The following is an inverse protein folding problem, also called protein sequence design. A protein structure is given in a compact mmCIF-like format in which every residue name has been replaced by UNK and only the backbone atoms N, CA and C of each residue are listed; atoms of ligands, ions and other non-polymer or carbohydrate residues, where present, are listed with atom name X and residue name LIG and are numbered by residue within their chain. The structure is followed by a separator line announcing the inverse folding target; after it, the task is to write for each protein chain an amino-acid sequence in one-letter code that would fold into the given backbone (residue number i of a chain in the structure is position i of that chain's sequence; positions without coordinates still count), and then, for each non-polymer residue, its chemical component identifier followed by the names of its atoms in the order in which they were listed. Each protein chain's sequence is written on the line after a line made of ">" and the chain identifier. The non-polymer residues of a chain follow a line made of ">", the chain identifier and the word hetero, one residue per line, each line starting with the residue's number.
data_IF_115912731710
#
_entry.id   IF_115912731710
#
_cell.length_a   1.000
_cell.length_b   1.000
_cell.length_c   1.000
_cell.angle_alpha   90.00
_cell.angle_beta   90.00
_cell.angle_gamma   90.00
#
_symmetry.space_group_name_H-M   'P 1'
#
loop_
_entity.id
_entity.type
_entity.pdbx_description
1 polymer ?
#
# COMPACT_ATOMS: atom_id res chain seq x y z
N UNK A 1 38.52 8.81 -18.73
CA UNK A 1 37.26 8.94 -18.26
C UNK A 1 36.74 7.33 -18.02
N UNK A 2 36.88 7.63 -16.92
CA UNK A 2 36.39 6.32 -16.37
C UNK A 2 34.72 6.28 -15.90
N UNK A 3 34.05 5.01 -16.89
CA UNK A 3 32.90 5.04 -16.93
C UNK A 3 32.68 4.09 -15.51
N UNK A 4 32.08 4.78 -14.84
CA UNK A 4 31.85 4.45 -13.20
C UNK A 4 30.35 3.30 -13.83
N UNK A 5 30.41 1.80 -14.20
CA UNK A 5 29.33 1.57 -14.26
C UNK A 5 28.12 1.34 -13.28
N UNK A 6 27.36 1.90 -13.61
CA UNK A 6 26.15 2.70 -12.70
C UNK A 6 25.76 0.85 -12.57
N UNK A 7 25.69 1.21 -11.02
CA UNK A 7 25.26 -0.67 -10.26
C UNK A 7 23.80 -0.10 -10.77
N UNK A 8 23.09 -1.15 -11.50
CA UNK A 8 21.75 -1.54 -11.93
C UNK A 8 21.03 -1.70 -10.79
N UNK A 9 20.01 -0.82 -10.41
CA UNK A 9 18.86 -0.11 -9.48
C UNK A 9 17.80 -1.59 -9.77
N UNK A 10 17.51 -2.20 -8.81
CA UNK A 10 15.83 -3.23 -9.02
C UNK A 10 14.92 -2.31 -9.57
N UNK A 11 14.69 -0.99 -9.21
CA UNK A 11 13.78 -0.18 -9.51
C UNK A 11 13.73 -0.06 -11.29
N UNK A 12 15.23 -0.05 -11.77
CA UNK A 12 15.59 0.04 -13.26
C UNK A 12 14.53 -0.97 -13.95
N UNK A 13 13.89 -1.86 -13.29
CA UNK A 13 13.58 -2.94 -14.04
C UNK A 13 11.69 -3.44 -13.97
N UNK A 14 10.63 -3.92 -14.16
CA UNK A 14 9.68 -4.57 -13.66
C UNK A 14 9.76 -5.09 -12.28
N UNK A 15 8.56 -4.70 -11.48
CA UNK A 15 8.78 -5.27 -10.66
C UNK A 15 7.04 -6.43 -10.08
N UNK A 16 7.17 -7.53 -9.35
CA UNK A 16 5.69 -8.47 -9.74
C UNK A 16 4.72 -7.36 -8.98
N UNK A 17 4.97 -6.83 -7.75
CA UNK A 17 4.05 -5.89 -7.29
C UNK A 17 3.19 -4.85 -8.28
N UNK A 18 3.78 -4.62 -9.45
CA UNK A 18 3.19 -3.41 -10.58
C UNK A 18 2.76 -4.67 -12.02
N UNK A 19 2.69 -5.64 -11.74
CA UNK A 19 2.04 -6.66 -12.64
C UNK A 19 1.13 -6.51 -13.18
N UNK A 20 0.07 -6.46 -12.19
CA UNK A 20 -1.41 -5.53 -12.52
C UNK A 20 -1.33 -4.39 -12.95
N UNK A 21 -0.83 -3.32 -13.43
CA UNK A 21 -0.96 -2.37 -13.76
C UNK A 21 0.24 -2.45 -15.01
N UNK A 22 1.19 -3.84 -15.19
CA UNK A 22 2.02 -3.65 -16.82
C UNK A 22 1.16 -4.46 -17.40
N UNK A 23 0.64 -5.41 -16.88
CA UNK A 23 -0.23 -6.30 -17.60
C UNK A 23 -1.34 -5.64 -18.34
N UNK A 24 -2.39 -4.29 -17.88
CA UNK A 24 -3.34 -3.81 -18.34
C UNK A 24 -2.98 -2.68 -18.97
N UNK A 25 -1.67 -1.96 -18.79
CA UNK A 25 -1.56 -0.52 -19.19
C UNK A 25 -0.18 -0.38 -19.82
N UNK A 26 0.03 -0.66 -20.55
CA UNK A 26 1.71 -1.40 -21.61
C UNK A 26 2.34 0.39 -21.31
N UNK A 27 1.99 1.11 -20.91
CA UNK A 27 2.56 2.90 -20.60
C UNK A 27 2.96 2.59 -18.53
N UNK A 28 2.02 1.85 -18.05
CA UNK A 28 2.36 2.10 -16.82
C UNK A 28 3.88 2.25 -15.91
N UNK A 29 4.72 1.10 -16.44
CA UNK A 29 6.05 0.92 -16.32
C UNK A 29 6.69 2.13 -16.66
N UNK A 30 6.81 2.47 -17.95
CA UNK A 30 7.59 3.74 -18.26
C UNK A 30 6.91 5.14 -17.60
N UNK A 31 6.08 5.03 -17.27
CA UNK A 31 5.34 6.79 -16.99
C UNK A 31 5.80 6.60 -15.31
N UNK A 32 5.57 5.60 -14.73
CA UNK A 32 5.84 5.21 -13.57
C UNK A 32 7.39 5.54 -13.31
N UNK A 33 8.19 5.02 -13.82
CA UNK A 33 9.60 5.32 -13.93
C UNK A 33 10.18 6.95 -14.48
N UNK A 34 9.08 7.66 -15.14
CA UNK A 34 9.52 8.86 -15.49
C UNK A 34 9.09 9.67 -14.42
N UNK A 35 7.76 9.33 -13.84
CA UNK A 35 7.34 10.03 -12.30
C UNK A 35 8.12 10.62 -11.15
N UNK A 36 9.29 9.49 -11.09
CA UNK A 36 9.98 9.03 -9.95
C UNK A 36 9.17 8.38 -8.90
N UNK A 37 9.86 8.56 -7.23
CA UNK A 37 9.31 7.85 -6.42
C UNK A 37 8.23 8.31 -5.87
N UNK A 38 6.90 7.59 -5.40
CA UNK A 38 5.97 8.47 -4.23
C UNK A 38 6.40 8.63 -3.51
N UNK A 39 6.04 9.71 -2.69
CA UNK A 39 6.36 9.84 -1.00
C UNK A 39 5.63 8.83 -0.45
N UNK A 40 5.71 8.20 0.35
CA UNK A 40 5.41 7.63 1.32
C UNK A 40 3.84 7.70 1.99
N UNK A 41 3.48 7.00 2.08
CA UNK A 41 1.84 7.71 2.96
C UNK A 41 1.34 6.97 3.83
N UNK A 42 0.91 7.74 5.04
CA UNK A 42 1.00 6.97 6.53
C UNK A 42 0.02 5.71 5.84
N UNK A 43 -0.86 5.41 5.23
CA UNK A 43 -1.41 3.79 4.91
C UNK A 43 -0.22 3.02 4.29
N UNK A 44 0.89 3.48 3.69
CA UNK A 44 2.04 2.72 2.67
C UNK A 44 2.87 2.18 4.17
N UNK A 45 3.05 3.40 5.02
CA UNK A 45 4.06 3.40 6.68
C UNK A 45 3.26 2.31 7.36
N UNK A 46 2.11 2.49 7.93
CA UNK A 46 1.51 1.37 8.30
C UNK A 46 1.13 -0.09 8.01
N UNK A 47 1.50 0.05 6.34
CA UNK A 47 1.35 -1.49 5.74
C UNK A 47 3.22 -2.25 6.00
N UNK A 48 3.56 -1.06 6.03
CA UNK A 48 5.23 -1.41 6.27
C UNK A 48 5.60 -1.81 7.55
N UNK A 49 4.96 -1.40 8.53
CA UNK A 49 5.63 -1.94 9.84
C UNK A 49 4.79 -3.20 10.17
N UNK A 50 3.63 -3.35 9.83
CA UNK A 50 2.51 -4.86 9.94
C UNK A 50 3.52 -5.68 9.21
N UNK A 51 4.06 -5.57 8.33
CA UNK A 51 5.24 -6.23 7.35
C UNK A 51 6.97 -6.52 7.90
N UNK A 52 7.21 -5.45 8.76
CA UNK A 52 8.26 -5.55 9.81
C UNK A 52 7.85 -6.46 10.96
N UNK A 53 6.97 -6.07 11.54
CA UNK A 53 6.03 -6.92 12.75
C UNK A 53 5.81 -8.70 12.49
N UNK A 54 5.49 -8.87 11.07
CA UNK A 54 5.33 -10.25 10.72
C UNK A 54 6.76 -10.67 10.49
N UNK A 55 7.58 -10.26 9.88
CA UNK A 55 8.82 -10.45 9.68
C UNK A 55 9.42 -11.03 10.80
N UNK A 56 9.96 -10.46 11.49
CA UNK A 56 10.22 -10.14 12.95
C UNK A 56 10.00 -10.75 14.28
N UNK A 57 8.43 -11.47 14.08
CA UNK A 57 7.61 -12.14 15.17
C UNK A 57 7.43 -10.90 15.84
N UNK A 58 7.22 -9.76 16.44
CA UNK A 58 7.29 -8.92 17.30
C UNK A 58 6.88 -7.76 16.39
N UNK A 59 6.66 -6.59 17.55
CA UNK A 59 6.67 -4.94 16.87
C UNK A 59 6.43 -4.69 18.42
N UNK A 60 6.87 -3.18 18.30
CA UNK A 60 6.23 -2.50 19.90
C UNK A 60 4.87 -1.79 19.92
N UNK A 61 4.44 -1.09 18.90
CA UNK A 61 3.02 -0.89 18.82
C UNK A 61 2.20 -1.78 18.78
N UNK A 62 1.46 -2.24 19.79
CA UNK A 62 0.31 -3.47 20.13
C UNK A 62 -0.91 -3.05 19.01
N UNK A 63 -0.83 -2.32 18.20
CA UNK A 63 -1.83 -1.94 17.35
C UNK A 63 -1.44 -2.61 16.56
N UNK A 64 -0.13 -2.40 15.70
CA UNK A 64 0.62 -3.01 14.56
C UNK A 64 0.98 -4.92 14.66
N UNK A 65 1.22 -4.26 15.92
CA UNK A 65 1.33 -6.17 16.79
C UNK A 65 0.15 -7.05 16.39
N UNK A 66 -0.44 -7.05 16.60
CA UNK A 66 -2.12 -7.39 16.82
C UNK A 66 -2.36 -7.38 15.58
N UNK A 67 -2.65 -6.82 14.21
CA UNK A 67 -2.64 -6.88 12.76
C UNK A 67 -1.84 -8.10 12.16
N UNK A 68 -0.25 -7.48 12.65
CA UNK A 68 0.60 -8.59 12.34
C UNK A 68 0.42 -10.25 12.78
N UNK A 69 0.31 -10.23 13.78
CA UNK A 69 -0.34 -11.69 14.82
C UNK A 69 -1.55 -12.30 14.02
N UNK A 70 -2.57 -11.31 13.86
CA UNK A 70 -3.97 -12.28 13.40
C UNK A 70 -3.60 -12.73 11.65
N UNK A 71 -2.47 -11.93 11.04
CA UNK A 71 -2.12 -12.69 9.48
C UNK A 71 -0.89 -13.56 9.75
N UNK A 72 -0.12 -13.62 10.74
CA UNK A 72 0.54 -14.55 10.56
C UNK A 72 -0.65 -15.92 11.17
N UNK A 73 -1.21 -15.86 12.38
CA UNK A 73 -2.16 -16.70 12.89
C UNK A 73 -2.80 -17.57 11.73
N UNK A 74 -3.63 -16.97 10.71
CA UNK A 74 -3.80 -17.01 9.44
C UNK A 74 -3.42 -18.15 8.66
N UNK A 75 -2.30 -17.66 8.49
CA UNK A 75 -0.93 -17.96 7.63
C UNK A 75 -0.70 -19.61 8.07
N UNK A 76 -0.31 -19.48 9.32
CA UNK A 76 0.18 -20.99 9.92
C UNK A 76 -0.55 -21.39 9.63
N UNK A 77 -2.08 -21.53 10.33
CA UNK A 77 -3.69 -22.52 9.79
C UNK A 77 -3.57 -22.83 8.63
N UNK A 78 -3.48 -22.06 7.46
CA UNK A 78 -3.34 -22.29 6.00
C UNK A 78 -1.88 -23.33 5.63
N UNK A 79 -0.95 -22.93 6.08
CA UNK A 79 0.43 -23.66 6.21
C UNK A 79 0.32 -25.28 6.62
N UNK A 80 0.12 -25.34 7.89
CA UNK A 80 -0.47 -26.45 8.61
C UNK A 80 -1.61 -27.24 8.00
N UNK A 81 -2.55 -26.59 6.72
CA UNK A 81 -3.46 -27.70 6.42
C UNK A 81 -2.93 -28.11 4.84
N UNK A 82 -1.88 -27.15 4.72
CA UNK A 82 -1.03 -28.12 3.60
C UNK A 82 -0.03 -28.99 3.42
N UNK A 83 0.80 -28.67 4.71
CA UNK A 83 2.06 -29.71 5.16
C UNK A 83 1.49 -30.85 4.75
N UNK A 84 2.49 -31.36 4.63
CA UNK A 84 2.24 -33.00 4.89
C UNK A 84 3.29 -33.81 5.46
N UNK A 85 3.84 -32.86 7.02
CA UNK A 85 4.34 -33.46 7.80
C UNK A 85 5.93 -33.16 7.74
N UNK A 86 6.42 -32.90 6.76
CA UNK A 86 8.05 -32.89 5.92
C UNK A 86 8.92 -31.34 6.60
N UNK A 87 9.98 -31.75 6.55
CA UNK A 87 10.99 -30.73 6.60
C UNK A 87 10.72 -29.70 5.95
N UNK A 88 10.37 -28.43 6.92
CA UNK A 88 10.47 -27.01 5.90
C UNK A 88 11.24 -26.17 6.52
N UNK A 89 11.55 -25.13 4.76
CA UNK A 89 12.18 -24.24 4.71
C UNK A 89 11.41 -23.08 4.61
N UNK A 90 11.53 -22.01 5.51
CA UNK A 90 11.03 -21.13 5.24
C UNK A 90 11.83 -19.62 4.71
N UNK A 91 11.60 -18.85 3.91
CA UNK A 91 12.53 -17.69 3.25
C UNK A 91 10.84 -16.69 2.80
N UNK A 92 12.06 -15.47 3.28
CA UNK A 92 11.11 -14.06 3.84
C UNK A 92 11.60 -13.21 2.55
N UNK A 93 10.78 -12.25 2.49
CA UNK A 93 11.47 -11.00 1.70
C UNK A 93 12.25 -10.93 0.84
N UNK A 94 13.13 -12.23 0.36
CA UNK A 94 14.08 -12.45 -0.61
C UNK A 94 13.94 -11.96 -1.67
N UNK A 95 15.02 -10.88 -2.13
CA UNK A 95 14.49 -10.10 -3.86
C UNK A 95 15.16 -11.62 -5.11
N UNK A 96 14.03 -11.91 -5.44
CA UNK A 96 14.40 -12.68 -6.77
C UNK A 96 14.19 -12.15 -8.14
N UNK A 97 15.00 -12.81 -8.75
CA UNK A 97 15.05 -12.40 -10.29
C UNK A 97 14.62 -13.07 -11.73
N UNK A 98 13.91 -13.21 -12.67
CA UNK A 98 14.28 -13.60 -14.26
C UNK A 98 15.17 -12.74 -14.64
N UNK A 99 16.39 -14.27 -15.29
CA UNK A 99 17.04 -13.46 -16.31
C UNK A 99 16.85 -14.09 -17.51
N UNK A 100 17.72 -13.35 -18.80
CA UNK A 100 17.81 -13.99 -19.55
C UNK A 100 19.15 -13.81 -19.96
N UNK A 101 20.23 -14.84 -20.01
CA UNK A 101 21.50 -14.54 -19.64
C UNK A 101 21.82 -13.77 -18.32
N UNK A 102 22.87 -13.02 -18.82
CA UNK A 102 23.02 -12.00 -17.37
C UNK A 102 21.99 -10.78 -17.08
N UNK A 103 21.37 -11.00 -18.09
CA UNK A 103 20.28 -9.44 -18.45
C UNK A 103 19.09 -9.62 -17.31
N UNK A 104 18.63 -9.13 -16.66
CA UNK A 104 17.53 -9.07 -15.64
C UNK A 104 16.24 -8.57 -16.88
N UNK A 105 15.56 -9.58 -16.40
CA UNK A 105 13.86 -9.05 -17.06
C UNK A 105 12.83 -8.30 -15.90
N UNK A 106 12.79 -8.87 -14.87
CA UNK A 106 12.25 -8.14 -14.07
C UNK A 106 12.25 -8.99 -12.78
N UNK A 107 12.26 -8.56 -11.17
CA UNK A 107 12.23 -9.18 -10.42
C UNK A 107 11.12 -8.53 -9.57
N UNK A 108 11.00 -9.72 -7.90
CA UNK A 108 9.98 -9.47 -7.24
C UNK A 108 10.63 -10.18 -5.74
N UNK A 109 10.19 -9.80 -4.69
CA UNK A 109 10.21 -9.92 -3.25
C UNK A 109 8.53 -10.23 -2.76
N UNK A 110 8.88 -11.60 -2.35
CA UNK A 110 7.45 -12.45 -1.72
C UNK A 110 7.57 -12.31 -0.56
N UNK A 111 6.39 -12.07 -0.06
CA UNK A 111 6.68 -11.90 1.82
C UNK A 111 6.56 -13.18 2.50
N UNK A 112 6.42 -13.88 2.29
CA UNK A 112 7.25 -15.39 2.53
C UNK A 112 6.67 -16.82 1.26
N UNK A 113 7.68 -17.55 1.74
CA UNK A 113 7.59 -19.05 1.05
C UNK A 113 7.90 -19.74 1.32
N UNK A 114 7.23 -20.73 1.62
CA UNK A 114 7.84 -22.42 2.32
C UNK A 114 7.94 -23.56 1.14
N UNK A 115 9.16 -24.27 1.77
CA UNK A 115 9.69 -25.33 0.78
C UNK A 115 9.22 -26.37 1.69
N UNK A 116 8.62 -27.56 1.26
CA UNK A 116 8.48 -29.11 1.89
C UNK A 116 9.00 -30.30 0.64
N UNK A 117 9.56 -30.51 0.69
CA UNK A 117 10.47 -30.95 -0.11
C UNK A 117 9.77 -30.84 -1.84
N UNK A 118 9.44 -30.87 -2.68
CA UNK A 118 8.69 -30.26 -4.23
C UNK A 118 7.95 -29.59 -4.16
N UNK A 119 7.26 -28.97 -2.59
CA UNK A 119 5.93 -28.61 -2.74
C UNK A 119 6.41 -27.23 -2.08
N UNK A 120 5.38 -26.01 -2.62
CA UNK A 120 6.07 -24.53 -2.55
C UNK A 120 4.81 -23.95 -1.99
N UNK A 121 4.10 -23.31 -0.68
CA UNK A 121 3.22 -22.37 0.10
C UNK A 121 3.99 -20.69 -0.03
N UNK A 122 3.42 -20.26 -0.97
CA UNK A 122 3.84 -18.70 -1.33
C UNK A 122 2.48 -18.02 -0.44
N UNK A 123 2.84 -17.04 0.56
CA UNK A 123 2.06 -15.98 0.92
C UNK A 123 2.23 -15.39 1.08
N UNK A 124 1.29 -14.11 0.37
CA UNK A 124 1.11 -12.88 0.60
C UNK A 124 0.05 -12.01 1.33
N UNK A 125 0.82 -11.03 2.24
CA UNK A 125 0.25 -10.69 3.47
C UNK A 125 -0.63 -9.23 2.98
N UNK A 126 -1.84 -8.66 2.87
CA UNK A 126 -2.49 -7.63 2.64
C UNK A 126 -3.25 -7.13 4.07
N UNK A 127 -2.90 -5.87 4.08
CA UNK A 127 -3.41 -4.53 5.15
C UNK A 127 -4.14 -3.79 4.86
N UNK A 128 -4.16 -3.63 3.03
CA UNK A 128 -5.37 -2.70 2.88
C UNK A 128 -6.63 -3.96 1.47
N UNK A 129 -7.27 -3.10 0.84
CA UNK A 129 -8.04 -3.50 0.18
C UNK A 129 -7.93 -3.16 -1.30
N UNK A 130 -7.41 -4.42 -2.18
CA UNK A 130 -7.48 -3.78 -3.46
C UNK A 130 -8.05 -4.82 -4.60
N UNK A 131 -8.78 -4.57 -5.55
CA UNK A 131 -9.58 -5.82 -6.62
C UNK A 131 -8.91 -6.80 -6.46
N UNK A 132 -7.62 -6.79 -7.31
CA UNK A 132 -6.67 -8.03 -7.73
C UNK A 132 -6.52 -9.31 -6.11
N UNK A 133 -6.90 -8.79 -5.09
CA UNK A 133 -6.41 -9.17 -3.95
C UNK A 133 -7.85 -10.28 -3.66
N UNK A 134 -8.87 -10.19 -4.27
CA UNK A 134 -10.12 -11.16 -4.20
C UNK A 134 -9.41 -12.45 -4.40
N UNK A 135 -9.07 -13.02 -4.98
CA UNK A 135 -8.99 -13.82 -4.99
C UNK A 135 -7.68 -14.15 -5.35
N UNK A 136 -6.66 -15.27 -5.46
CA UNK A 136 -5.27 -15.63 -5.49
C UNK A 136 -5.01 -16.41 -6.39
N UNK A 137 -6.09 -17.23 -6.90
CA UNK A 137 -5.88 -18.02 -8.78
C UNK A 137 -5.77 -16.47 -9.75
N UNK A 138 -6.40 -15.58 -9.68
CA UNK A 138 -6.24 -14.30 -10.97
C UNK A 138 -5.47 -13.15 -9.97
N UNK A 139 -4.50 -13.19 -8.95
CA UNK A 139 -3.98 -12.35 -8.83
C UNK A 139 -2.70 -12.06 -9.41
N UNK A 140 -2.19 -10.67 -9.76
CA UNK A 140 -1.42 -10.65 -11.19
C UNK A 140 0.24 -10.63 -10.50
N UNK A 141 0.20 -10.08 -8.90
CA UNK A 141 1.41 -10.15 -8.02
C UNK A 141 2.11 -11.82 -7.86
N UNK A 142 1.33 -12.61 -7.32
CA UNK A 142 1.03 -13.62 -7.03
C UNK A 142 1.60 -14.51 -8.24
N UNK A 143 0.61 -14.50 -9.39
CA UNK A 143 1.29 -15.12 -10.48
C UNK A 143 2.56 -14.65 -11.28
N UNK A 144 3.19 -13.46 -10.85
CA UNK A 144 4.71 -13.09 -11.12
C UNK A 144 5.55 -13.14 -10.59
N UNK A 145 4.98 -13.71 -8.98
CA UNK A 145 5.89 -14.71 -7.94
C UNK A 145 6.65 -15.97 -8.49
N UNK A 146 4.92 -16.61 -8.88
CA UNK A 146 5.61 -18.19 -9.04
C UNK A 146 6.78 -18.54 -9.95
N UNK A 147 7.03 -17.79 -11.16
CA UNK A 147 8.56 -18.06 -11.17
C UNK A 147 9.32 -17.60 -10.87
N UNK A 148 9.09 -16.79 -10.54
CA UNK A 148 10.79 -15.65 -9.40
C UNK A 148 11.02 -17.19 -8.66
N UNK A 149 10.23 -17.86 -8.01
CA UNK A 149 10.32 -19.01 -7.15
C UNK A 149 11.07 -20.12 -7.78
N UNK A 150 10.26 -20.45 -8.34
CA UNK A 150 10.51 -21.92 -9.47
C UNK A 150 11.99 -21.18 -10.05
N UNK A 151 12.50 -20.34 -10.29
CA UNK A 151 13.67 -20.18 -11.21
C UNK A 151 14.55 -20.14 -9.91
N UNK A 152 14.73 -19.65 -8.75
CA UNK A 152 15.40 -19.74 -7.29
C UNK A 152 15.55 -20.93 -6.80
N UNK A 153 14.30 -22.03 -7.01
CA UNK A 153 14.40 -23.34 -6.39
C UNK A 153 15.21 -24.11 -7.48
N UNK A 154 15.99 -23.97 -8.61
CA UNK A 154 16.11 -24.20 -10.30
C UNK A 154 15.32 -25.09 -10.36
N UNK A 155 14.00 -25.32 -10.76
CA UNK A 155 12.95 -25.70 -11.18
C UNK A 155 12.81 -27.04 -11.05
N UNK A 156 13.28 -27.53 -9.84
CA UNK A 156 13.62 -28.97 -9.03
C UNK A 156 11.38 -29.00 -7.95
N UNK A 157 10.61 -28.05 -8.63
CA UNK A 157 9.83 -28.04 -7.83
C UNK A 157 8.66 -28.99 -8.40
N UNK A 158 7.43 -28.96 -7.76
CA UNK A 158 6.15 -30.35 -8.39
C UNK A 158 4.77 -28.70 -8.71
N UNK A 159 4.74 -27.90 -7.60
CA UNK A 159 3.68 -26.84 -7.76
C UNK A 159 3.86 -26.44 -6.69
N UNK A 160 3.10 -24.86 -6.88
CA UNK A 160 3.21 -23.87 -5.63
C UNK A 160 1.61 -23.53 -5.61
N UNK A 161 1.48 -23.90 -4.20
CA UNK A 161 -0.05 -23.04 -3.54
C UNK A 161 0.57 -21.96 -3.59
N UNK A 162 -0.13 -20.68 -4.07
CA UNK A 162 -0.25 -19.29 -3.51
C UNK A 162 -1.76 -18.73 -3.10
N UNK A 163 -1.22 -17.90 -1.36
CA UNK A 163 -2.43 -17.79 -0.70
C UNK A 163 -2.20 -16.11 0.11
N UNK A 164 -3.28 -15.46 -0.72
CA UNK A 164 -3.68 -14.44 0.24
C UNK A 164 -4.06 -14.15 1.85
N UNK A 165 -3.23 -13.78 2.28
CA UNK A 165 -3.70 -13.50 3.79
C UNK A 165 -4.08 -12.09 4.14
N UNK A 166 -5.65 -11.96 4.40
CA UNK A 166 -6.12 -10.77 5.20
C UNK A 166 -7.30 -11.06 6.25
N UNK A 167 -7.65 -10.16 6.97
CA UNK A 167 -8.24 -10.55 8.04
C UNK A 167 -9.50 -10.01 7.35
N UNK A 168 -10.52 -11.24 7.85
CA UNK A 168 -11.98 -11.03 7.64
C UNK A 168 -12.37 -10.96 5.82
N UNK A 169 -11.17 -11.52 4.70
CA UNK A 169 -11.32 -11.94 3.53
C UNK A 169 -11.30 -13.20 3.54
N UNK A 170 -11.82 -14.46 2.83
CA UNK A 170 -11.47 -15.73 2.39
C UNK A 170 -11.20 -15.51 1.21
N UNK A 171 -10.09 -15.89 0.58
CA UNK A 171 -9.64 -16.13 -0.51
C UNK A 171 -8.75 -17.34 -0.46
N UNK A 172 -9.59 -18.74 -1.47
CA UNK A 172 -8.90 -19.58 -1.40
C UNK A 172 -7.78 -19.68 -1.42
N UNK A 173 -6.81 -20.16 -1.27
CA UNK A 173 -5.37 -20.34 -1.63
C UNK A 173 -5.98 -21.06 -3.31
N UNK A 174 -5.06 -20.96 -3.95
CA UNK A 174 -4.54 -21.64 -5.78
C UNK A 174 -3.57 -22.54 -5.67
N UNK A 175 -3.32 -23.24 -6.52
CA UNK A 175 -2.48 -24.06 -7.21
C UNK A 175 -1.59 -24.05 -8.62
N UNK A 176 -0.87 -23.67 -8.65
CA UNK A 176 -0.13 -23.87 -9.70
C UNK A 176 0.58 -24.80 -10.05
N UNK A 177 0.55 -26.09 -10.53
CA UNK A 177 1.13 -26.92 -10.97
C UNK A 177 2.81 -26.94 -12.33
N UNK A 178 3.14 -27.65 -12.47
CA UNK A 178 4.32 -27.18 -13.56
C UNK A 178 3.51 -27.21 -14.64
N UNK A 179 2.73 -27.32 -15.21
CA UNK A 179 2.21 -26.31 -16.63
C UNK A 179 1.76 -25.14 -15.63
N UNK A 180 0.88 -24.72 -14.94
CA UNK A 180 0.54 -23.00 -14.62
C UNK A 180 1.66 -22.51 -14.35
N UNK A 181 2.89 -23.38 -13.77
CA UNK A 181 4.15 -22.61 -13.54
C UNK A 181 4.62 -22.09 -14.62
N UNK A 182 5.03 -23.02 -15.65
CA UNK A 182 5.68 -22.73 -17.24
C UNK A 182 4.36 -21.34 -17.66
N UNK A 183 3.40 -21.53 -17.65
CA UNK A 183 2.19 -20.70 -18.44
C UNK A 183 2.57 -19.35 -17.61
N UNK A 184 2.92 -19.17 -16.23
CA UNK A 184 2.93 -18.20 -15.59
C UNK A 184 4.40 -17.37 -16.01
N UNK A 185 5.16 -18.51 -16.01
CA UNK A 185 6.68 -17.78 -16.55
C UNK A 185 6.67 -17.06 -18.29
N UNK A 186 6.22 -17.77 -18.93
CA UNK A 186 5.60 -17.11 -20.85
C UNK A 186 4.97 -15.82 -20.20
N UNK A 187 3.66 -16.19 -19.56
CA UNK A 187 2.87 -14.84 -19.30
C UNK A 187 4.00 -13.59 -18.81
N UNK A 188 4.13 -13.81 -17.54
CA UNK A 188 5.37 -12.84 -16.61
C UNK A 188 6.51 -11.94 -17.77
N UNK A 189 7.26 -12.72 -18.28
CA UNK A 189 8.27 -12.64 -19.33
C UNK A 189 7.41 -11.49 -20.32
N UNK A 190 6.40 -11.81 -21.04
CA UNK A 190 5.50 -11.17 -21.89
C UNK A 190 5.53 -9.87 -21.33
N UNK A 191 4.59 -9.67 -20.03
CA UNK A 191 3.99 -8.67 -19.92
C UNK A 191 5.99 -7.38 -19.45
N UNK A 192 6.65 -8.47 -18.46
CA UNK A 192 7.46 -7.48 -18.71
C UNK A 192 8.53 -6.81 -19.62
N UNK A 193 8.58 -7.42 -20.53
CA UNK A 193 8.76 -7.43 -22.02
C UNK A 193 8.20 -6.06 -22.78
N UNK A 194 6.53 -6.46 -22.74
CA UNK A 194 6.03 -5.13 -23.37
C UNK A 194 6.25 -3.58 -22.65
N UNK A 195 6.00 -3.89 -21.11
CA UNK A 195 6.18 -3.02 -20.40
C UNK A 195 7.48 -2.08 -20.43
N UNK A 196 8.58 -2.50 -20.64
CA UNK A 196 9.88 -2.45 -21.28
C UNK A 196 10.60 -1.68 -22.32
N UNK A 197 9.65 -1.79 -23.54
CA UNK A 197 10.02 -1.08 -25.03
C UNK A 197 9.68 -0.08 -25.06
N UNK A 198 10.58 0.60 -25.54
CA UNK A 198 10.40 1.83 -25.73
C UNK A 198 9.67 1.90 -27.12
N UNK A 199 8.52 3.16 -27.18
CA UNK A 199 7.72 3.04 -28.06
C UNK A 199 6.78 4.26 -28.57
N UNK A 200 6.20 5.12 -29.82
CA UNK A 200 5.12 5.84 -29.84
C UNK A 200 4.02 5.39 -29.71
N UNK A 201 3.99 4.17 -30.17
CA UNK A 201 2.76 3.84 -29.98
C UNK A 201 1.87 2.57 -29.71
N UNK A 202 2.70 3.20 -28.17
CA UNK A 202 1.88 2.81 -27.21
C UNK A 202 0.86 3.51 -26.26
N UNK A 203 -0.31 2.78 -26.29
CA UNK A 203 -1.78 3.58 -25.70
C UNK A 203 -1.95 3.21 -24.50
N UNK A 204 -2.38 4.29 -23.05
CA UNK A 204 -2.35 4.17 -22.06
C UNK A 204 -3.77 3.58 -21.76
N UNK A 205 -3.75 2.30 -21.02
CA UNK A 205 -5.31 2.26 -21.48
C UNK A 205 -5.56 2.36 -19.66
N UNK A 206 -7.00 2.94 -19.25
CA UNK A 206 -7.64 3.30 -18.19
C UNK A 206 -8.63 2.20 -17.67
N UNK A 207 -7.95 1.72 -16.00
CA UNK A 207 -9.01 0.83 -15.68
C UNK A 207 -8.86 1.13 -13.94
N UNK A 208 -8.99 -0.37 -13.05
CA UNK A 208 -8.82 0.20 -11.93
C UNK A 208 -7.75 0.06 -11.50
N UNK A 209 -6.75 -0.18 -12.48
CA UNK A 209 -5.32 -0.23 -12.35
C UNK A 209 -4.66 1.21 -12.03
N UNK A 210 -5.46 2.41 -12.80
CA UNK A 210 -5.19 3.85 -12.69
C UNK A 210 -5.05 4.18 -11.11
N UNK A 211 -5.81 3.75 -10.24
CA UNK A 211 -5.65 4.14 -8.65
C UNK A 211 -4.59 4.64 -7.81
N UNK A 212 -3.36 3.26 -8.61
CA UNK A 212 -2.08 3.12 -8.04
C UNK A 212 -0.78 3.32 -8.92
N UNK A 213 -1.16 3.91 -10.28
CA UNK A 213 -0.58 3.94 -10.59
C UNK A 213 0.39 5.27 -11.01
N UNK A 214 1.78 5.25 -10.26
CA UNK A 214 2.68 6.15 -9.61
C UNK A 214 2.67 6.89 -11.00
N UNK A 215 2.79 6.82 -12.25
CA UNK A 215 2.63 7.18 -13.52
C UNK A 215 2.02 8.30 -13.89
N UNK A 216 0.68 8.53 -13.16
CA UNK A 216 -0.72 8.41 -13.71
C UNK A 216 -0.92 10.19 -13.83
N UNK A 217 0.13 11.17 -13.14
CA UNK A 217 0.43 12.54 -13.11
C UNK A 217 0.81 12.78 -14.77
N UNK A 218 1.79 11.94 -15.23
CA UNK A 218 2.51 12.25 -16.88
C UNK A 218 1.62 11.39 -17.87
N UNK A 219 0.75 10.88 -17.59
CA UNK A 219 -0.18 9.96 -18.23
C UNK A 219 -0.93 10.72 -19.02
N UNK A 220 -1.20 10.70 -20.94
CA UNK A 220 -1.88 11.62 -21.60
C UNK A 220 -3.56 11.54 -21.27
N UNK A 221 -3.85 10.33 -20.84
CA UNK A 221 -5.40 9.99 -20.57
C UNK A 221 -6.08 10.92 -19.13
N UNK A 222 -5.13 11.16 -18.10
CA UNK A 222 -5.13 11.74 -17.32
C UNK A 222 -5.07 13.40 -17.55
N UNK A 223 -4.35 13.77 -18.23
CA UNK A 223 -3.96 15.08 -19.04
C UNK A 223 -5.35 15.64 -19.54
N UNK A 224 -5.93 15.20 -20.31
CA UNK A 224 -7.27 15.45 -21.27
C UNK A 224 -8.07 15.70 -20.43
N UNK A 225 -8.25 14.54 -19.31
CA UNK A 225 -9.25 14.36 -18.40
C UNK A 225 -9.53 16.10 -17.33
N UNK A 226 -8.05 16.07 -17.02
CA UNK A 226 -7.79 17.32 -16.43
C UNK A 226 -8.12 18.49 -16.79
N UNK A 227 -7.89 18.56 -18.34
CA UNK A 227 -7.85 19.66 -19.44
C UNK A 227 -9.65 20.12 -19.46
N UNK A 228 -10.25 19.09 -19.71
CA UNK A 228 -11.45 19.15 -19.74
C UNK A 228 -12.27 19.82 -18.53
N UNK A 229 -11.78 19.40 -17.12
CA UNK A 229 -12.42 19.80 -15.71
C UNK A 229 -11.95 21.47 -15.98
N UNK A 230 -11.01 21.90 -16.63
CA UNK A 230 -10.85 23.46 -16.26
C UNK A 230 -11.85 24.29 -17.56
N UNK A 231 -12.28 23.35 -18.24
CA UNK A 231 -13.61 23.91 -19.08
C UNK A 231 -14.72 23.86 -18.65
N UNK A 232 -15.35 23.00 -17.79
CA UNK A 232 -16.05 22.82 -16.78
C UNK A 232 -16.28 23.77 -15.90
N UNK A 233 -15.37 24.45 -15.30
CA UNK A 233 -14.76 25.36 -13.85
C UNK A 233 -15.52 26.81 -14.74
N UNK A 234 -15.60 26.95 -16.05
CA UNK A 234 -16.31 27.98 -16.50
C UNK A 234 -18.06 28.16 -16.44
N UNK A 235 -18.39 26.83 -16.63
CA UNK A 235 -19.53 26.52 -15.85
C UNK A 235 -20.08 26.25 -14.53
N UNK A 236 -19.17 26.47 -13.53
CA UNK A 236 -19.20 26.64 -12.05
C UNK A 236 -20.27 27.85 -11.72
N UNK A 237 -20.24 28.80 -12.45
CA UNK A 237 -21.08 29.66 -12.17
C UNK A 237 -22.79 29.82 -11.77
N UNK A 238 -23.22 28.88 -12.05
CA UNK A 238 -24.62 28.48 -12.31
C UNK A 238 -24.64 27.52 -11.10
N UNK A 239 -25.82 26.86 -10.71
CA UNK A 239 -26.45 25.72 -10.36
C UNK A 239 -26.10 24.03 -11.13
N UNK A 240 -25.25 23.35 -10.95
CA UNK A 240 -24.90 21.99 -11.41
C UNK A 240 -25.88 21.37 -11.64
N UNK A 241 -26.13 20.98 -11.77
CA UNK A 241 -27.34 19.47 -11.49
C UNK A 241 -26.86 18.51 -11.29
N UNK A 242 -27.30 17.80 -10.58
CA UNK A 242 -26.49 16.29 -9.75
C UNK A 242 -25.96 15.69 -10.47
N UNK A 243 -27.24 15.27 -11.81
CA UNK A 243 -26.15 14.57 -12.66
C UNK A 243 -25.08 14.37 -13.63
N UNK A 244 -24.87 16.23 -13.91
CA UNK A 244 -23.50 16.70 -13.95
C UNK A 244 -22.09 16.09 -12.60
N UNK A 245 -22.90 16.46 -11.84
CA UNK A 245 -21.71 16.09 -10.45
C UNK A 245 -21.42 15.21 -10.14
N UNK A 246 -22.53 14.23 -10.83
CA UNK A 246 -21.96 12.55 -10.67
C UNK A 246 -20.91 12.46 -11.89
N UNK A 247 -21.22 12.87 -13.00
CA UNK A 247 -20.31 12.72 -13.83
C UNK A 247 -18.95 13.29 -13.75
N UNK A 248 -18.65 14.34 -13.12
CA UNK A 248 -17.48 15.59 -12.83
C UNK A 248 -16.58 14.84 -11.25
N UNK A 249 -17.53 14.21 -10.44
CA UNK A 249 -17.19 13.80 -9.49
C UNK A 249 -15.83 13.03 -9.10
N UNK A 250 -15.67 11.90 -10.22
CA UNK A 250 -14.41 11.39 -9.66
C UNK A 250 -13.43 11.85 -10.24
N UNK A 251 -13.73 12.92 -11.57
CA UNK A 251 -12.20 13.43 -12.16
C UNK A 251 -12.05 14.93 -11.07
N UNK A 252 -12.81 15.75 -10.46
CA UNK A 252 -12.57 15.88 -9.26
C UNK A 252 -11.46 15.39 -7.96
N UNK A 253 -11.62 14.44 -7.88
CA UNK A 253 -10.67 13.98 -6.82
C UNK A 253 -9.50 13.71 -7.59
N UNK A 254 -9.37 13.23 -8.83
CA UNK A 254 -8.16 12.93 -9.45
C UNK A 254 -7.29 14.26 -9.75
N UNK A 255 -8.30 15.57 -10.19
CA UNK A 255 -7.29 16.45 -10.43
C UNK A 255 -6.55 16.90 -9.03
N UNK A 256 -7.38 16.93 -7.68
CA UNK A 256 -6.77 16.82 -6.50
C UNK A 256 -5.30 15.94 -6.15
N UNK A 257 -5.68 14.98 -6.29
CA UNK A 257 -4.21 14.05 -6.33
C UNK A 257 -3.02 14.36 -7.70
N UNK A 258 -3.43 14.72 -8.72
CA UNK A 258 -2.43 15.73 -9.78
C UNK A 258 -2.15 16.68 -8.88
N UNK A 259 -2.83 17.50 -8.50
CA UNK A 259 -2.58 18.69 -8.12
C UNK A 259 -1.50 19.11 -6.64
N UNK A 260 -2.09 17.97 -6.06
CA UNK A 260 -1.12 17.73 -5.11
C UNK A 260 0.19 17.35 -5.24
N UNK A 261 0.59 16.64 -6.31
CA UNK A 261 1.77 15.96 -6.78
C UNK A 261 2.38 16.77 -7.63
N UNK A 262 2.05 17.65 -8.30
CA UNK A 262 2.46 19.04 -8.97
C UNK A 262 3.39 19.70 -8.11
N UNK A 263 2.15 20.19 -6.89
CA UNK A 263 2.91 20.74 -5.81
C UNK A 263 4.33 20.48 -4.86
N UNK A 264 3.71 19.12 -5.03
CA UNK A 264 5.62 17.94 -4.34
C UNK A 264 6.27 18.05 -5.48
N UNK A 265 6.52 18.65 -6.25
CA UNK A 265 7.44 18.71 -7.81
C UNK A 265 7.92 19.99 -7.97
N UNK A 266 7.28 21.09 -7.15
CA UNK A 266 7.46 22.23 -8.05
C UNK A 266 8.25 22.97 -6.97
N UNK A 267 7.67 22.03 -5.49
CA UNK A 267 8.32 22.44 -3.68
C UNK A 267 10.10 22.14 -4.05
N UNK A 268 9.85 20.75 -4.57
CA UNK A 268 11.37 20.20 -5.04
C UNK A 268 12.43 20.89 -5.91
N UNK A 269 11.39 21.41 -6.76
CA UNK A 269 12.28 22.29 -8.41
C UNK A 269 12.44 23.31 -7.44
N UNK A 270 11.89 24.30 -6.69
CA UNK A 270 11.88 25.92 -6.26
C UNK A 270 13.44 25.90 -5.34
N UNK A 271 12.92 24.35 -4.44
CA UNK A 271 14.41 24.18 -3.41
C UNK A 271 15.51 23.75 -4.49
N UNK A 272 15.32 23.09 -5.46
CA UNK A 272 17.22 23.07 -6.19
C UNK A 272 17.09 23.95 -6.75
N UNK A 273 16.59 24.73 -7.17
CA UNK A 273 17.04 25.73 -8.81
C UNK A 273 16.08 26.88 -8.15
N UNK A 274 16.02 27.67 -7.01
CA UNK A 274 15.46 28.90 -6.58
C UNK A 274 15.64 30.21 -7.71
N UNK A 275 16.99 30.50 -8.58
CA UNK A 275 17.00 31.05 -9.48
C UNK A 275 15.62 31.16 -10.00
N UNK A 276 15.80 29.85 -11.06
CA UNK A 276 14.41 30.02 -12.18
C UNK A 276 13.42 29.73 -11.54
N UNK A 277 12.75 30.08 -10.12
CA UNK A 277 11.71 30.43 -9.55
C UNK A 277 11.64 31.40 -8.83
N UNK A 278 12.05 32.47 -8.76
CA UNK A 278 12.42 34.00 -8.38
C UNK A 278 10.80 34.39 -8.00
N UNK A 279 9.97 34.25 -8.47
CA UNK A 279 8.65 34.44 -7.71
C UNK A 279 7.96 33.55 -6.94
N UNK A 280 8.57 32.45 -6.36
CA UNK A 280 8.59 31.54 -5.52
C UNK A 280 9.63 31.43 -4.52
N UNK A 281 8.69 31.80 -2.95
CA UNK A 281 9.71 30.95 -2.05
C UNK A 281 9.18 30.49 -0.99
N UNK A 282 9.87 29.99 0.21
CA UNK A 282 9.31 29.16 1.51
C UNK A 282 9.57 30.02 2.50
N UNK A 283 7.80 29.82 2.96
CA UNK A 283 7.87 30.40 4.34
C UNK A 283 8.09 29.32 5.45
N UNK A 284 8.85 30.13 6.47
CA UNK A 284 9.15 29.16 7.30
C UNK A 284 8.25 28.51 8.03
N UNK A 285 8.52 26.93 8.23
CA UNK A 285 7.51 26.19 8.99
C UNK A 285 7.13 26.44 10.23
N UNK A 286 5.75 26.27 10.63
CA UNK A 286 5.67 26.48 12.11
C UNK A 286 6.26 25.37 12.56
N UNK A 287 7.05 25.28 13.95
CA UNK A 287 7.89 24.84 14.79
C UNK A 287 6.90 23.81 15.72
N UNK A 288 5.74 23.25 15.59
CA UNK A 288 5.34 21.96 15.96
C UNK A 288 6.48 21.24 17.58
N UNK A 289 5.70 21.77 18.55
CA UNK A 289 6.38 21.59 19.86
C UNK A 289 5.42 20.17 20.49
N UNK A 290 5.95 18.85 20.55
CA UNK A 290 5.63 18.08 21.05
C UNK A 290 6.20 17.50 22.62
N UNK A 291 5.36 17.46 23.41
CA UNK A 291 5.72 16.87 24.80
C UNK A 291 5.74 15.32 24.57
N UNK A 292 6.75 14.86 24.59
CA UNK A 292 7.40 13.28 24.17
C UNK A 292 7.85 12.75 25.38
N UNK A 293 7.71 13.05 26.65
CA UNK A 293 7.96 12.50 28.40
C UNK A 293 6.96 13.68 29.07
N UNK A 294 5.84 12.92 28.90
CA UNK A 294 5.09 13.25 30.38
C UNK A 294 5.51 13.48 31.52
N UNK A 295 5.92 12.28 31.97
CA UNK A 295 6.05 11.94 33.38
C UNK A 295 7.63 13.10 33.76
N UNK A 296 8.49 13.34 32.81
CA UNK A 296 9.35 14.09 33.21
C UNK A 296 9.13 15.43 32.77
N UNK A 297 8.06 16.13 32.83
CA UNK A 297 7.05 17.34 31.93
C UNK A 297 6.86 17.48 32.88
N UNK A 298 5.93 16.58 34.26
CA UNK A 298 5.51 16.57 35.18
C UNK A 298 6.35 16.75 36.22
N UNK A 299 7.43 15.87 36.42
CA UNK A 299 8.75 15.91 37.64
C UNK A 299 8.95 17.78 37.31
N UNK A 300 9.76 18.30 36.26
CA UNK A 300 10.35 19.90 35.82
C UNK A 300 9.31 20.83 36.21
N UNK A 301 8.11 20.63 35.94
CA UNK A 301 6.95 21.81 35.88
C UNK A 301 6.15 21.75 37.41
N UNK A 302 5.94 20.49 38.29
CA UNK A 302 5.39 20.30 38.77
C UNK A 302 6.08 19.88 40.63
N UNK A 303 7.14 18.79 40.23
CA UNK A 303 7.94 18.57 41.79
C UNK A 303 8.81 19.28 42.05
N UNK A 304 9.60 19.99 40.44
CA UNK A 304 10.96 19.97 41.11
C UNK A 304 10.53 21.49 41.30
N UNK A 305 10.15 22.39 39.90
CA UNK A 305 10.42 24.15 39.54
C UNK A 305 9.03 24.26 40.15
N UNK A 306 8.02 23.68 40.75
CA UNK A 306 6.67 23.98 41.16
C UNK A 306 5.95 24.98 40.94
N UNK A 307 5.85 25.52 39.37
CA UNK A 307 5.69 26.45 38.30
C UNK A 307 3.85 26.16 38.25
N UNK A 308 3.46 24.83 38.13
CA UNK A 308 2.48 24.27 37.76
C UNK A 308 1.88 24.14 39.52
N UNK A 309 0.76 23.88 39.64
CA UNK A 309 0.42 22.80 41.00
C UNK A 309 0.31 21.18 39.78
N UNK A 310 0.01 20.07 40.12
CA UNK A 310 -0.60 18.72 39.86
C UNK A 310 -1.98 18.96 38.74
N UNK A 311 -2.87 20.02 39.42
CA UNK A 311 -4.29 19.82 39.01
C UNK A 311 -4.19 20.71 37.95
N UNK A 312 -3.41 21.97 37.40
CA UNK A 312 -3.07 22.79 36.49
C UNK A 312 -2.19 21.75 35.36
N UNK A 313 -1.23 21.24 35.73
CA UNK A 313 -1.00 19.97 34.60
C UNK A 313 -1.19 19.51 34.23
N UNK A 314 -2.64 18.56 34.78
CA UNK A 314 -2.98 17.90 34.75
C UNK A 314 -4.56 18.10 33.55
N UNK A 315 -4.42 19.42 33.98
CA UNK A 315 -5.71 20.28 32.71
C UNK A 315 -5.14 20.36 31.59
N UNK A 316 -3.87 20.71 31.37
CA UNK A 316 -2.97 21.07 30.17
C UNK A 316 -2.92 19.87 29.15
N UNK A 317 -2.84 18.57 29.98
CA UNK A 317 -2.96 17.12 29.11
C UNK A 317 -3.84 16.18 28.67
N UNK A 318 -3.85 16.36 27.55
CA UNK A 318 -5.07 15.23 26.90
C UNK A 318 -4.82 14.21 27.05
N UNK A 319 -6.03 13.72 27.48
CA UNK A 319 -6.10 11.98 27.36
C UNK A 319 -6.67 11.60 26.26
N UNK A 320 -5.51 10.18 25.37
CA UNK A 320 -6.20 10.05 25.05
C UNK A 320 -7.00 8.50 24.91
N UNK A 321 -7.69 8.34 24.32
CA UNK A 321 -8.93 7.00 24.32
C UNK A 321 -7.81 5.83 24.04
N UNK A 322 -7.24 5.90 22.80
CA UNK A 322 -6.17 4.67 22.43
C UNK A 322 -5.30 4.58 23.80
N UNK A 323 -4.89 5.12 24.38
CA UNK A 323 -4.27 4.91 25.54
C UNK A 323 -4.64 4.41 27.05
N UNK A 324 -6.33 4.90 27.01
CA UNK A 324 -6.98 4.50 28.38
C UNK A 324 -7.53 3.26 27.53
N UNK A 325 -8.21 3.30 26.91
CA UNK A 325 -8.36 1.81 25.86
C UNK A 325 -7.19 0.47 26.34
N UNK A 326 -6.37 0.53 25.87
CA UNK A 326 -5.00 -0.31 25.80
C UNK A 326 -4.86 -0.36 27.84
N UNK A 327 -4.93 0.46 28.58
CA UNK A 327 -4.83 0.17 30.16
C UNK A 327 -6.11 -0.90 30.43
N UNK A 328 -7.45 -0.06 30.36
CA UNK A 328 -8.54 -1.17 30.43
C UNK A 328 -8.47 -2.53 30.21
N UNK A 329 -7.76 -2.16 28.45
CA UNK A 329 -7.92 -4.12 28.18
C UNK A 329 -6.76 -4.96 29.16
N UNK A 330 -5.42 -4.11 28.99
CA UNK A 330 -4.62 -4.84 30.01
C UNK A 330 -5.39 -5.34 31.11
N UNK A 331 -6.14 -4.39 32.34
CA UNK A 331 -6.78 -4.86 33.61
C UNK A 331 -7.84 -5.77 33.50
N UNK A 332 -8.78 -5.08 32.25
CA UNK A 332 -9.78 -6.27 32.24
C UNK A 332 -9.77 -7.46 30.99
N UNK A 333 -8.87 -7.64 30.56
CA UNK A 333 -8.57 -8.41 29.59
C UNK A 333 -10.21 -8.55 27.88
N UNK A 334 -10.67 -7.10 28.31
CA UNK A 334 -11.73 -7.23 27.56
C UNK A 334 -11.28 -6.90 25.95
N UNK A 335 -11.62 -6.89 24.64
CA UNK A 335 -11.07 -6.74 23.41
C UNK A 335 -12.89 -6.12 22.86
N UNK A 336 -12.51 -5.66 21.78
CA UNK A 336 -13.29 -4.62 21.00
C UNK A 336 -14.65 -3.86 21.53
N UNK A 337 -15.76 -4.41 21.09
CA UNK A 337 -16.81 -3.81 21.35
C UNK A 337 -17.18 -3.74 22.85
N UNK A 338 -16.98 -4.73 23.71
CA UNK A 338 -16.80 -4.87 24.74
C UNK A 338 -15.96 -3.60 26.12
N UNK A 339 -14.81 -3.59 25.44
CA UNK A 339 -13.74 -2.63 26.12
C UNK A 339 -14.34 -1.07 25.30
N UNK A 340 -14.50 -1.04 24.66
CA UNK A 340 -15.22 0.37 24.24
C UNK A 340 -16.54 0.77 25.23
N UNK A 341 -17.55 0.15 24.67
CA UNK A 341 -17.97 -0.08 26.01
C UNK A 341 -17.83 -0.17 27.78
N UNK A 342 -16.87 -0.32 27.90
CA UNK A 342 -16.75 -0.64 29.35
C UNK A 342 -15.98 0.90 29.80
N UNK A 343 -14.88 1.38 28.29
CA UNK A 343 -14.59 2.39 28.39
C UNK A 343 -15.47 4.00 28.45
N UNK A 344 -16.79 3.42 27.78
CA UNK A 344 -17.21 4.76 27.57
C UNK A 344 -18.38 4.24 29.63
N UNK A 345 -18.42 3.72 29.91
CA UNK A 345 -19.15 3.60 30.89
C UNK A 345 -18.20 4.15 31.86
N UNK A 346 -16.86 3.97 32.03
CA UNK A 346 -16.10 4.02 33.39
C UNK A 346 -15.35 5.90 32.59
N UNK A 347 -15.77 6.09 31.76
CA UNK A 347 -15.45 7.57 31.53
C UNK A 347 -17.18 8.68 31.37
N UNK A 348 -18.04 8.29 31.56
CA UNK A 348 -19.45 8.98 32.13
C UNK A 348 -19.63 9.97 31.23
N UNK A 349 -20.16 10.96 31.72
CA UNK A 349 -20.06 12.14 31.37
C UNK A 349 -18.75 13.16 31.21
N UNK A 350 -17.66 12.52 30.78
CA UNK A 350 -16.37 13.15 30.67
C UNK A 350 -15.78 12.93 29.39
N UNK A 351 -16.51 11.41 28.91
CA UNK A 351 -16.65 10.93 27.00
C UNK A 351 -17.89 11.91 25.96
N UNK A 352 -16.90 12.56 26.02
CA UNK A 352 -17.80 13.43 24.53
C UNK A 352 -17.20 12.41 22.87
N UNK A 353 -18.71 11.58 22.56
CA UNK A 353 -18.46 10.67 21.30
C UNK A 353 -19.37 11.87 19.89
N UNK A 354 -18.59 12.47 19.32
CA UNK A 354 -18.65 13.28 17.94
C UNK A 354 -18.17 12.36 16.77
N UNK A 355 -19.21 12.38 16.31
CA UNK A 355 -19.44 11.58 14.78
C UNK A 355 -18.62 12.82 13.96
N UNK A 356 -17.41 12.17 13.38
CA UNK A 356 -16.88 13.30 12.51
C UNK A 356 -17.66 13.10 11.33
N UNK A 357 -17.53 14.32 10.19
CA UNK A 357 -18.29 14.49 9.22
C UNK A 357 -17.81 13.26 8.25
N UNK A 358 -18.91 12.51 8.30
CA UNK A 358 -18.85 11.46 6.81
C UNK A 358 -17.76 12.07 5.39
N UNK A 359 -16.72 10.96 5.48
CA UNK A 359 -15.76 11.03 4.33
C UNK A 359 -16.26 10.81 3.16
N UNK A 360 -16.55 11.58 2.25
CA UNK A 360 -16.67 11.68 0.58
C UNK A 360 -15.84 10.26 0.17
N UNK A 361 -16.50 9.10 -0.32
CA UNK A 361 -15.57 8.14 -0.73
C UNK A 361 -15.60 7.49 -1.95
N UNK A 362 -15.08 7.77 -3.47
CA UNK A 362 -15.60 7.43 -4.31
C UNK A 362 -15.26 5.51 -4.34
N UNK A 363 -16.76 4.81 -4.65
CA UNK A 363 -15.93 3.71 -4.51
C UNK A 363 -16.95 3.25 -5.80
N UNK A 364 -16.18 2.60 -6.99
CA UNK A 364 -16.64 2.41 -8.46
C UNK A 364 -17.61 1.07 -8.10
N UNK A 365 -18.68 1.29 -8.40
CA UNK A 365 -19.78 -0.17 -8.40
C UNK A 365 -18.96 -0.61 -9.34
N UNK A 366 -18.97 -1.63 -9.60
CA UNK A 366 -18.40 -2.71 -10.66
C UNK A 366 -19.79 -2.87 -11.39
N UNK A 367 -18.96 -2.72 -12.84
CA UNK A 367 -21.01 -2.66 -13.81
C UNK A 367 -20.80 -4.26 -13.87
N UNK A 368 -21.77 -4.52 -13.30
CA UNK A 368 -22.40 -5.95 -13.47
C UNK A 368 -22.36 -5.76 -14.89
N UNK A 369 -21.51 -6.54 -15.82
CA UNK A 369 -21.52 -7.29 -16.79
C UNK A 369 -22.81 -7.51 -16.82
N UNK A 370 -23.60 -7.15 -17.44
CA UNK A 370 -25.12 -8.37 -17.69
C UNK A 370 -24.16 -8.66 -18.97
N UNK A 371 -24.74 -10.06 -18.56
CA UNK A 371 -24.86 -11.35 -19.93
C UNK A 371 -26.36 -10.71 -20.13
N UNK A 372 -25.81 -9.85 -21.65
CA UNK A 372 -26.77 -10.10 -22.70
C UNK A 372 -26.20 -10.88 -24.29
N UNK A 373 -25.99 -12.19 -24.21
CA UNK A 373 -26.08 -12.78 -25.03
C UNK A 373 -26.90 -13.34 -25.70
N UNK A 374 -27.53 -13.03 -26.30
CA UNK A 374 -28.69 -14.02 -26.91
C UNK A 374 -28.40 -13.90 -28.60
#
# INVERSE_FOLDING_TARGET
>A
MTNKSKSLSFKDYPRGSGFYAYSNCTVSFQLSQASGEEPPTEFSDRGTDVHGGIRERKHDDPDIWDEAKALIDLRDDRVNRWSQGGKQTIVREKRLWIRQGLKPIYSGQPDEYVVEGRHVFLSDYKTGWHPQDAYAATNCQLRAYVPLIDADLKHEIDDITVAIHKPGAQSPPAIFDREAIDAAYHWAVSVAATATVEGTRKKPNRGPWCKYCAGKVLCPLWREEIMSISELSAAIASDIPDSMLRQIAPRLELAKQVTEKLLERLYDRVKAKPDLFSDWGFKEGQTKRKITDTIGAYNGLVAKSKVLSAGEFLACCSASITNIETLVKKHTGLNNLPLKDKVAELLGEALEIKQNKDQLVYEPKEALLEDELH
#
